data_IF_113919200153
#
_entry.id   IF_113919200153
#
_cell.length_a   1.000
_cell.length_b   1.000
_cell.length_c   1.000
_cell.angle_alpha   90.00
_cell.angle_beta   90.00
_cell.angle_gamma   90.00
#
_symmetry.space_group_name_H-M   'P 1'
#
loop_
_entity.id
_entity.type
_entity.pdbx_description
1 polymer ?
#
# COMPACT_ATOMS: atom_id res chain seq x y z
N UNK A 1 2.80 28.65 21.71
CA UNK A 1 4.06 28.88 21.06
C UNK A 1 4.51 27.98 19.61
N UNK A 2 4.82 26.77 20.38
CA UNK A 2 4.93 26.00 19.31
C UNK A 2 4.67 25.63 18.25
N UNK A 3 2.54 25.67 18.42
CA UNK A 3 1.77 25.69 17.03
C UNK A 3 2.05 26.40 16.07
N UNK A 4 2.25 27.63 16.78
CA UNK A 4 2.68 29.17 15.76
C UNK A 4 3.93 28.94 14.92
N UNK A 5 5.01 28.71 15.53
CA UNK A 5 6.34 28.56 14.87
C UNK A 5 5.99 26.94 13.72
N UNK A 6 5.51 25.75 14.20
CA UNK A 6 5.17 25.19 12.70
C UNK A 6 4.76 25.29 11.76
N UNK A 7 3.10 26.27 12.02
CA UNK A 7 2.39 27.03 11.01
C UNK A 7 3.10 27.76 9.90
N UNK A 8 3.44 28.68 10.95
CA UNK A 8 4.97 29.39 9.93
C UNK A 8 5.69 28.98 9.26
N UNK A 9 6.56 27.55 9.51
CA UNK A 9 6.95 26.88 8.96
C UNK A 9 6.41 26.45 7.69
N UNK A 10 5.29 25.54 7.94
CA UNK A 10 4.09 24.83 7.02
C UNK A 10 4.40 26.08 5.95
N UNK A 11 3.84 26.89 6.18
CA UNK A 11 3.43 28.50 5.10
C UNK A 11 4.32 29.05 4.49
N UNK A 12 5.35 29.20 5.01
CA UNK A 12 6.72 29.02 4.29
C UNK A 12 6.81 28.07 2.78
N UNK A 13 6.84 26.78 3.56
CA UNK A 13 6.95 25.55 2.77
C UNK A 13 5.83 25.82 1.47
N UNK A 14 4.89 26.18 1.48
CA UNK A 14 3.76 26.64 0.86
C UNK A 14 3.92 27.13 -0.14
N UNK A 15 3.95 28.74 0.40
CA UNK A 15 4.54 29.83 -0.70
C UNK A 15 5.76 29.65 -1.01
N UNK A 16 6.98 28.77 -1.10
CA UNK A 16 7.73 28.41 -1.83
C UNK A 16 7.45 27.39 -2.77
N UNK A 17 6.44 27.14 -3.07
CA UNK A 17 5.83 26.11 -3.92
C UNK A 17 6.22 24.38 -3.49
N UNK A 18 6.58 24.67 -2.22
CA UNK A 18 7.13 23.20 -1.55
C UNK A 18 6.03 22.45 -1.05
N UNK A 19 5.91 20.83 -1.25
CA UNK A 19 4.92 20.21 -0.91
C UNK A 19 5.35 19.94 0.53
N UNK A 20 4.73 19.86 1.91
CA UNK A 20 4.66 19.71 2.82
C UNK A 20 4.95 18.59 3.59
N UNK A 21 5.41 17.46 2.62
CA UNK A 21 5.77 16.66 2.60
C UNK A 21 7.18 16.09 2.30
N UNK A 22 7.67 17.40 1.68
CA UNK A 22 9.68 17.36 1.77
C UNK A 22 10.28 18.35 3.18
N UNK A 23 9.11 18.76 3.75
CA UNK A 23 9.30 19.48 4.60
C UNK A 23 10.61 18.62 5.87
N UNK A 24 11.33 19.06 6.34
CA UNK A 24 11.82 18.85 7.49
C UNK A 24 11.38 18.60 8.76
N UNK A 25 10.63 17.83 9.61
CA UNK A 25 9.94 17.91 10.85
C UNK A 25 10.39 17.06 11.89
N UNK A 26 10.49 18.02 12.91
CA UNK A 26 10.77 16.85 14.54
C UNK A 26 9.80 16.31 14.67
N UNK A 27 9.68 15.37 15.91
CA UNK A 27 8.76 14.29 15.87
C UNK A 27 7.53 15.02 16.99
N UNK A 28 7.44 15.69 17.34
CA UNK A 28 6.33 16.55 17.87
C UNK A 28 5.85 17.57 16.52
N UNK A 29 6.77 18.15 15.61
CA UNK A 29 6.17 18.98 14.53
C UNK A 29 5.69 17.70 13.93
N UNK A 30 5.85 16.36 13.81
CA UNK A 30 5.41 14.99 13.09
C UNK A 30 3.58 14.53 13.60
N UNK A 31 3.58 15.27 14.65
CA UNK A 31 2.31 15.02 15.35
C UNK A 31 1.47 15.80 14.94
N UNK A 32 1.49 17.18 14.88
CA UNK A 32 0.93 18.29 14.60
C UNK A 32 0.57 18.43 13.43
N UNK A 33 1.76 17.83 12.44
CA UNK A 33 1.12 17.19 11.34
C UNK A 33 0.76 16.58 10.42
N UNK A 34 0.25 15.28 11.30
CA UNK A 34 -0.82 14.21 11.29
C UNK A 34 -2.11 14.69 11.14
N UNK A 35 -2.50 15.63 12.67
CA UNK A 35 -3.42 16.16 12.99
C UNK A 35 -4.06 17.19 11.87
N UNK A 36 -2.86 17.90 11.26
CA UNK A 36 -3.30 19.27 10.65
C UNK A 36 -3.71 18.80 9.34
N UNK A 37 -3.86 17.23 8.65
CA UNK A 37 -4.33 16.79 7.39
C UNK A 37 -4.09 17.15 5.74
N UNK A 38 -2.77 17.98 5.74
CA UNK A 38 -2.76 18.75 4.50
C UNK A 38 -2.68 18.52 3.76
N UNK A 39 -3.16 18.52 2.65
CA UNK A 39 -3.25 17.95 1.38
C UNK A 39 -1.91 17.47 0.78
N UNK A 40 -0.66 18.56 1.19
CA UNK A 40 0.22 18.12 0.15
C UNK A 40 1.63 17.53 1.52
N UNK A 41 1.07 17.29 2.53
CA UNK A 41 1.33 16.45 3.77
C UNK A 41 1.58 14.66 3.35
N UNK A 42 0.39 14.43 2.62
CA UNK A 42 0.20 13.33 2.04
C UNK A 42 1.54 12.53 1.12
N UNK A 43 1.36 11.33 1.26
CA UNK A 43 2.23 10.70 0.25
C UNK A 43 1.41 10.69 -1.33
N UNK A 44 2.38 10.44 -2.44
CA UNK A 44 1.41 10.78 -3.54
C UNK A 44 2.31 9.11 -4.80
N UNK A 45 1.20 8.91 -5.31
CA UNK A 45 1.43 8.15 -6.57
C UNK A 45 1.53 8.56 -7.90
N UNK A 46 2.14 8.33 -9.05
CA UNK A 46 1.53 8.82 -10.35
C UNK A 46 1.12 7.93 -11.03
N UNK A 47 -0.55 7.57 -11.44
CA UNK A 47 -0.96 6.85 -12.41
C UNK A 47 -0.54 7.13 -13.52
N UNK A 48 0.43 6.62 -14.89
CA UNK A 48 0.09 6.93 -16.17
C UNK A 48 -0.76 6.05 -17.05
N UNK A 49 -1.82 6.64 -17.43
CA UNK A 49 -2.86 5.88 -18.21
C UNK A 49 -2.17 6.19 -19.72
N UNK A 50 -1.83 4.68 -20.31
CA UNK A 50 -1.40 4.96 -21.67
C UNK A 50 -1.64 3.77 -22.47
N UNK A 51 -1.41 3.83 -23.47
CA UNK A 51 -1.75 2.76 -24.53
C UNK A 51 -1.28 1.57 -24.30
N UNK A 52 -1.94 0.49 -24.56
CA UNK A 52 -1.71 -0.79 -24.97
C UNK A 52 0.10 -1.41 -25.28
N UNK A 53 0.75 -0.78 -26.12
CA UNK A 53 1.83 -0.88 -26.55
C UNK A 53 2.93 -0.43 -25.51
N UNK A 54 2.36 0.29 -24.88
CA UNK A 54 3.20 1.81 -24.15
C UNK A 54 3.29 0.99 -22.33
N UNK A 55 2.34 0.27 -21.81
CA UNK A 55 2.31 -0.65 -20.68
C UNK A 55 3.62 -0.62 -19.93
N UNK A 56 4.57 -1.80 -20.91
CA UNK A 56 5.56 -2.15 -20.17
C UNK A 56 6.94 -0.89 -20.18
N UNK A 57 6.91 0.21 -21.13
CA UNK A 57 8.30 0.91 -21.49
C UNK A 57 7.51 2.26 -21.27
N UNK A 58 6.43 2.71 -21.22
CA UNK A 58 6.00 3.87 -21.32
C UNK A 58 6.26 4.69 -22.66
N UNK A 59 5.77 5.92 -22.54
CA UNK A 59 5.35 6.70 -23.84
C UNK A 59 6.56 8.07 -23.55
N UNK A 60 6.41 9.04 -24.43
CA UNK A 60 7.05 10.27 -24.13
C UNK A 60 6.78 11.38 -22.76
N UNK A 61 5.19 11.10 -22.71
CA UNK A 61 4.91 11.24 -21.50
C UNK A 61 4.82 11.09 -20.00
N UNK A 62 4.92 9.03 -20.14
CA UNK A 62 4.98 8.66 -18.83
C UNK A 62 6.77 8.78 -18.28
N UNK A 63 7.12 8.58 -19.55
CA UNK A 63 8.81 9.21 -18.94
C UNK A 63 8.93 10.39 -18.30
N UNK A 64 7.93 11.50 -18.47
CA UNK A 64 8.30 12.92 -18.32
C UNK A 64 7.98 12.43 -16.89
N UNK A 65 6.95 12.17 -16.52
CA UNK A 65 6.17 11.94 -15.20
C UNK A 65 6.68 10.86 -14.14
N UNK A 66 7.66 10.14 -14.65
CA UNK A 66 8.61 8.98 -14.04
C UNK A 66 10.13 10.04 -13.45
N UNK A 67 10.69 10.98 -14.15
CA UNK A 67 11.20 11.58 -14.41
C UNK A 67 11.28 12.84 -12.78
N UNK A 68 10.37 13.68 -12.96
CA UNK A 68 9.18 14.40 -11.93
C UNK A 68 9.39 13.21 -10.56
N UNK A 69 8.66 12.30 -10.82
CA UNK A 69 8.51 11.57 -9.73
C UNK A 69 9.91 10.99 -9.24
N UNK A 70 10.94 10.40 -9.66
CA UNK A 70 11.89 10.26 -8.65
C UNK A 70 12.05 11.74 -8.19
N UNK A 71 12.44 13.12 -8.64
CA UNK A 71 12.59 14.34 -8.01
C UNK A 71 11.56 14.44 -6.89
N UNK A 72 10.45 13.96 -6.97
CA UNK A 72 9.43 13.83 -5.73
C UNK A 72 9.42 12.05 -4.40
N UNK A 73 10.67 11.73 -5.16
CA UNK A 73 10.48 10.21 -3.98
C UNK A 73 9.22 9.77 -4.26
N UNK A 74 8.03 9.39 -5.24
CA UNK A 74 7.42 9.17 -5.37
C UNK A 74 7.12 7.68 -6.48
N UNK A 75 6.47 6.60 -6.27
CA UNK A 75 6.20 5.87 -7.13
C UNK A 75 5.26 6.01 -7.86
N UNK A 76 5.35 5.47 -9.10
CA UNK A 76 4.82 5.43 -10.37
C UNK A 76 4.22 4.27 -10.90
N UNK A 77 3.23 4.50 -11.69
CA UNK A 77 2.73 2.91 -12.90
C UNK A 77 2.31 3.10 -13.92
N UNK A 78 2.26 2.66 -14.73
CA UNK A 78 2.02 2.65 -15.99
C UNK A 78 0.81 1.52 -16.42
N UNK A 79 -0.55 2.00 -16.40
CA UNK A 79 -1.33 1.14 -16.97
C UNK A 79 -2.73 1.80 -17.70
N UNK A 80 -2.84 0.70 -18.51
CA UNK A 80 -4.00 0.91 -19.77
C UNK A 80 -5.46 0.46 -19.05
N UNK A 81 -6.15 1.48 -19.13
CA UNK A 81 -7.84 1.19 -18.85
C UNK A 81 -8.25 -0.07 -19.70
N UNK A 82 -7.79 0.34 -20.92
CA UNK A 82 -8.58 -0.19 -22.00
C UNK A 82 -8.69 -1.98 -22.03
N UNK A 83 -7.05 -2.26 -21.30
CA UNK A 83 -6.52 -3.83 -20.87
C UNK A 83 -7.37 -3.93 -20.27
N UNK A 84 -7.06 -3.16 -18.63
CA UNK A 84 -7.99 -3.45 -17.55
C UNK A 84 -9.30 -3.62 -17.61
N UNK A 85 -9.89 -3.40 -18.21
CA UNK A 85 -11.42 -3.41 -18.52
C UNK A 85 -11.64 -4.60 -19.39
N UNK A 86 -10.44 -4.84 -20.19
CA UNK A 86 -10.87 -6.40 -20.82
C UNK A 86 -10.11 -7.49 -20.19
N UNK A 87 -9.34 -7.77 -19.11
CA UNK A 87 -8.71 -8.57 -18.26
C UNK A 87 -10.02 -7.98 -17.08
N UNK A 88 -10.48 -7.73 -16.76
CA UNK A 88 -11.66 -7.47 -15.59
C UNK A 88 -13.09 -8.32 -16.08
N UNK A 89 -13.12 -8.64 -17.39
CA UNK A 89 -14.12 -9.14 -18.09
C UNK A 89 -14.59 -11.17 -17.80
N UNK A 90 -13.18 -11.67 -17.64
CA UNK A 90 -12.38 -12.62 -17.35
C UNK A 90 -12.76 -12.86 -16.49
N UNK A 91 -13.65 -14.10 -16.38
CA UNK A 91 -13.82 -14.64 -14.78
C UNK A 91 -12.91 -15.43 -14.53
N UNK A 92 -12.12 -16.84 -15.25
CA UNK A 92 -11.74 -18.22 -15.54
C UNK A 92 -10.23 -17.46 -14.76
N UNK A 93 -9.35 -17.41 -13.66
CA UNK A 93 -8.22 -17.40 -13.70
C UNK A 93 -7.50 -18.03 -13.93
N UNK A 94 -7.68 -19.14 -14.73
CA UNK A 94 -6.31 -19.42 -16.09
C UNK A 94 -6.28 -19.14 -16.95
N UNK A 95 -7.58 -18.69 -17.70
CA UNK A 95 -7.48 -17.95 -18.36
C UNK A 95 -7.15 -16.48 -18.60
N UNK A 96 -7.00 -15.90 -17.65
CA UNK A 96 -6.68 -14.67 -17.14
C UNK A 96 -4.97 -14.68 -17.12
N UNK A 97 -4.48 -15.93 -16.38
CA UNK A 97 -2.73 -15.57 -15.88
C UNK A 97 -2.38 -16.64 -17.09
N UNK A 98 -2.75 -16.55 -18.42
CA UNK A 98 -2.11 -17.50 -19.88
C UNK A 98 -2.80 -15.85 -20.60
N UNK A 99 -3.63 -15.01 -20.28
CA UNK A 99 -3.30 -14.02 -20.91
C UNK A 99 -2.39 -12.84 -20.39
N UNK A 100 -1.62 -12.81 -19.38
CA UNK A 100 -1.20 -11.74 -19.07
C UNK A 100 0.37 -12.05 -19.36
N UNK A 101 0.61 -13.92 -19.00
CA UNK A 101 1.98 -13.94 -19.35
C UNK A 101 2.23 -13.65 -21.05
N UNK A 102 1.05 -14.08 -22.11
CA UNK A 102 1.08 -13.53 -23.40
C UNK A 102 1.42 -12.07 -23.15
N UNK A 103 0.63 -11.16 -22.71
CA UNK A 103 1.08 -9.67 -23.21
C UNK A 103 2.25 -9.72 -22.10
N UNK A 104 3.21 -10.38 -21.48
CA UNK A 104 4.51 -10.32 -20.47
C UNK A 104 4.71 -9.73 -19.41
N UNK A 105 2.88 -9.94 -18.73
CA UNK A 105 2.88 -9.05 -17.75
C UNK A 105 2.61 -10.05 -16.65
N UNK A 106 3.16 -9.80 -15.43
CA UNK A 106 3.22 -11.14 -14.31
C UNK A 106 2.00 -10.56 -13.35
N UNK A 107 1.04 -9.78 -13.33
CA UNK A 107 -0.03 -9.24 -13.22
C UNK A 107 -0.87 -8.14 -13.62
N UNK A 108 -1.97 -7.93 -13.23
CA UNK A 108 -2.97 -6.80 -13.88
C UNK A 108 -2.17 -5.50 -13.09
N UNK A 109 -2.63 -4.48 -13.85
CA UNK A 109 -2.56 -2.69 -13.48
C UNK A 109 -3.24 -2.44 -12.09
N UNK A 110 -4.38 -3.21 -11.66
CA UNK A 110 -5.51 -3.09 -10.73
C UNK A 110 -4.82 -3.66 -9.55
N UNK A 111 -3.88 -4.74 -9.42
CA UNK A 111 -3.23 -5.88 -8.35
C UNK A 111 -1.60 -5.14 -8.26
N UNK A 112 -0.78 -4.21 -9.16
CA UNK A 112 0.21 -3.39 -9.04
C UNK A 112 -0.31 -2.05 -8.38
N UNK A 113 -1.45 -2.06 -8.51
CA UNK A 113 -1.74 -0.60 -8.04
C UNK A 113 -2.18 -0.64 -6.45
N UNK A 114 -3.05 -1.91 -6.23
CA UNK A 114 -3.12 -2.05 -4.71
C UNK A 114 -2.01 -2.43 -4.03
N UNK A 115 -1.17 -3.16 -4.96
CA UNK A 115 0.47 -3.30 -3.96
C UNK A 115 1.23 -1.90 -3.77
N UNK A 116 1.59 -1.27 -4.56
CA UNK A 116 2.29 0.28 -4.22
C UNK A 116 1.39 0.75 -3.48
N UNK A 117 0.69 0.85 -3.42
CA UNK A 117 -0.71 1.59 -2.45
C UNK A 117 -0.39 1.04 -0.77
N UNK A 118 -0.85 0.02 -0.99
CA UNK A 118 -0.05 -0.81 0.41
C UNK A 118 1.35 -0.69 1.15
N UNK A 119 2.28 -0.63 0.03
CA UNK A 119 3.51 -0.43 0.16
C UNK A 119 3.56 1.28 0.30
N UNK A 120 3.31 2.28 -0.17
CA UNK A 120 2.81 3.95 -0.05
C UNK A 120 2.66 4.05 1.00
N UNK A 121 1.69 3.35 1.63
CA UNK A 121 0.74 3.75 3.25
C UNK A 121 1.33 3.04 4.57
N UNK A 122 2.65 2.05 3.75
CA UNK A 122 3.25 1.19 4.86
C UNK A 122 2.34 0.64 5.50
N UNK A 123 1.32 -0.35 4.86
CA UNK A 123 0.48 -1.27 5.11
C UNK A 123 0.55 -2.80 5.13
N UNK A 124 0.16 -3.70 6.32
CA UNK A 124 0.05 -5.00 5.56
C UNK A 124 -1.41 -5.17 6.44
N UNK A 125 -1.59 -6.77 5.29
CA UNK A 125 -2.31 -7.16 5.84
C UNK A 125 -1.97 -8.87 6.80
N UNK A 126 -3.29 -9.08 7.83
CA UNK A 126 -3.01 -10.11 8.63
C UNK A 126 -3.95 -11.26 8.50
N UNK A 127 -4.16 -12.42 8.44
CA UNK A 127 -5.57 -12.98 8.19
C UNK A 127 -5.96 -13.64 10.03
N UNK A 128 -7.20 -13.73 10.10
CA UNK A 128 -7.48 -14.94 11.47
C UNK A 128 -8.69 -15.55 10.42
N UNK A 129 -8.56 -17.00 10.93
CA UNK A 129 -8.86 -18.26 10.18
C UNK A 129 -9.20 -18.64 11.15
N UNK A 130 -10.96 -19.11 11.16
CA UNK A 130 -11.68 -19.82 12.63
C UNK A 130 -12.80 -20.73 11.28
N UNK A 131 -13.31 -21.51 12.66
CA UNK A 131 -14.20 -22.83 12.12
C UNK A 131 -15.59 -21.69 11.31
N UNK A 132 -15.52 -20.67 11.65
CA UNK A 132 -16.83 -19.68 11.15
C UNK A 132 -16.76 -18.82 10.17
N UNK A 133 -15.39 -18.19 10.36
CA UNK A 133 -14.62 -17.27 8.69
C UNK A 133 -13.63 -17.30 8.90
N UNK A 134 -12.79 -16.58 7.71
CA UNK A 134 -11.55 -15.92 7.51
C UNK A 134 -12.00 -14.95 7.34
N UNK A 135 -11.21 -13.75 8.03
CA UNK A 135 -11.49 -12.12 7.32
C UNK A 135 -9.89 -12.00 7.19
N UNK A 136 -9.54 -10.93 6.65
CA UNK A 136 -8.14 -10.25 6.30
C UNK A 136 -8.24 -8.78 6.74
N UNK A 137 -6.93 -8.42 7.65
CA UNK A 137 -7.24 -7.24 8.96
C UNK A 137 -5.89 -6.38 8.33
N UNK A 138 -6.34 -5.18 7.87
CA UNK A 138 -5.29 -4.05 7.77
C UNK A 138 -4.80 -3.37 8.59
N UNK A 139 -2.98 -3.57 8.39
CA UNK A 139 -2.66 -2.62 9.79
C UNK A 139 -1.66 -2.12 9.19
N UNK A 140 -0.55 -0.93 9.77
CA UNK A 140 0.78 -0.83 9.78
C UNK A 140 1.94 -1.69 10.05
N UNK A 141 2.69 -1.54 9.00
CA UNK A 141 3.80 -2.23 9.18
C UNK A 141 4.04 -2.57 10.64
N UNK A 142 4.46 -1.49 11.52
CA UNK A 142 4.86 -1.55 12.34
C UNK A 142 4.16 -1.36 13.68
N UNK A 143 3.24 -2.07 13.14
CA UNK A 143 1.94 -2.48 14.58
C UNK A 143 2.22 -3.27 15.45
N UNK A 144 2.42 -2.83 16.66
CA UNK A 144 3.00 -4.20 17.55
C UNK A 144 1.65 -4.89 17.55
N UNK A 145 1.78 -6.28 18.22
CA UNK A 145 0.79 -7.66 17.86
C UNK A 145 -0.25 -7.03 19.13
N UNK A 146 -0.22 -6.70 20.20
CA UNK A 146 -1.38 -6.34 21.05
C UNK A 146 -2.63 -5.11 20.29
N UNK A 147 -1.92 -4.12 19.42
CA UNK A 147 -2.21 -2.81 18.92
C UNK A 147 -3.19 -3.76 17.46
N UNK A 148 -2.47 -5.00 16.87
CA UNK A 148 -3.17 -5.63 15.66
C UNK A 148 -4.13 -6.15 16.11
N UNK A 149 -4.19 -6.85 17.53
CA UNK A 149 -5.51 -7.63 17.49
C UNK A 149 -6.42 -6.88 18.35
N UNK A 150 -6.28 -5.81 18.81
CA UNK A 150 -7.13 -4.79 19.26
C UNK A 150 -7.86 -3.95 18.18
N UNK A 151 -7.50 -4.11 16.62
CA UNK A 151 -7.95 -4.09 15.40
C UNK A 151 -9.58 -4.76 15.38
N UNK A 152 -9.17 -6.48 15.43
CA UNK A 152 -10.01 -7.48 16.01
C UNK A 152 -11.38 -6.95 16.59
N UNK A 153 -10.88 -6.81 18.12
CA UNK A 153 -11.42 -6.41 19.31
C UNK A 153 -10.84 -6.21 19.88
N UNK A 154 -11.59 -4.42 20.96
CA UNK A 154 -10.85 -3.59 21.95
C UNK A 154 -10.36 -4.62 23.19
N UNK A 155 -11.03 -5.74 23.68
CA UNK A 155 -10.87 -6.15 24.32
C UNK A 155 -10.16 -7.38 24.53
N UNK A 156 -9.38 -7.84 22.88
CA UNK A 156 -8.21 -8.67 22.95
C UNK A 156 -6.84 -7.52 22.79
N UNK A 157 -7.08 -6.18 22.80
CA UNK A 157 -6.04 -5.24 23.47
C UNK A 157 -5.57 -5.24 25.06
N UNK A 158 -6.44 -5.11 25.17
CA UNK A 158 -6.44 -5.49 26.76
C UNK A 158 -5.83 -6.59 27.65
N UNK A 159 -6.59 -7.40 26.79
CA UNK A 159 -6.44 -8.92 27.38
C UNK A 159 -5.09 -9.46 26.95
N UNK A 160 -4.40 -9.34 26.23
CA UNK A 160 -3.58 -9.45 24.95
C UNK A 160 -2.45 -10.11 25.79
N UNK A 161 -2.11 -11.49 25.90
CA UNK A 161 -0.79 -12.31 26.28
C UNK A 161 0.34 -12.43 25.13
N UNK A 162 -0.66 -13.69 24.15
CA UNK A 162 -0.11 -14.03 22.96
C UNK A 162 -0.67 -14.17 21.62
N UNK A 163 0.14 -14.34 20.60
CA UNK A 163 -0.64 -14.58 19.57
C UNK A 163 0.07 -16.08 18.80
N UNK A 164 -0.99 -16.82 18.53
CA UNK A 164 0.02 -17.70 17.53
C UNK A 164 -0.35 -17.04 15.95
N UNK A 165 0.94 -17.17 15.44
CA UNK A 165 1.15 -16.69 14.06
C UNK A 165 1.76 -17.84 12.97
N UNK A 166 1.46 -17.87 11.85
CA UNK A 166 2.26 -18.56 11.17
C UNK A 166 2.59 -17.51 9.78
N UNK A 167 3.78 -17.72 9.06
CA UNK A 167 3.49 -16.97 7.51
C UNK A 167 2.16 -17.42 6.45
N UNK A 168 1.71 -16.62 5.97
CA UNK A 168 1.03 -16.76 4.69
C UNK A 168 1.38 -18.25 3.64
N UNK A 169 3.14 -17.96 3.26
CA UNK A 169 3.73 -19.00 2.76
C UNK A 169 3.42 -20.39 2.81
N UNK A 170 4.11 -20.74 4.36
CA UNK A 170 4.08 -21.70 4.96
C UNK A 170 2.72 -22.26 5.57
N UNK A 171 1.39 -21.36 5.51
CA UNK A 171 0.27 -21.47 6.15
C UNK A 171 -0.34 -22.51 5.14
N UNK A 172 -0.21 -21.57 3.53
CA UNK A 172 -0.67 -22.26 2.06
C UNK A 172 0.08 -23.37 1.75
N UNK A 173 1.44 -23.97 2.19
CA UNK A 173 2.44 -24.95 1.72
C UNK A 173 2.05 -26.23 2.64
N UNK A 174 1.76 -25.97 4.11
CA UNK A 174 1.43 -26.64 4.99
C UNK A 174 -0.17 -27.78 4.88
N UNK A 175 -0.55 -26.69 3.92
CA UNK A 175 -2.53 -27.01 3.69
C UNK A 175 -3.33 -26.69 5.12
N UNK A 176 -2.44 -25.57 5.81
CA UNK A 176 -3.51 -25.37 7.17
C UNK A 176 -3.09 -25.50 8.67
N UNK A 177 -3.71 -25.15 9.63
CA UNK A 177 -2.77 -24.88 10.61
C UNK A 177 -2.25 -26.09 11.42
N UNK A 178 -2.97 -27.37 11.58
CA UNK A 178 -2.55 -28.63 11.74
C UNK A 178 -1.34 -28.95 11.20
N UNK A 179 -1.05 -28.80 9.83
CA UNK A 179 0.10 -29.54 9.01
C UNK A 179 0.91 -28.30 9.45
N UNK A 180 0.63 -27.16 9.57
CA UNK A 180 1.78 -25.49 9.99
C UNK A 180 2.37 -25.92 11.45
N UNK A 181 1.79 -26.43 12.70
CA UNK A 181 1.90 -25.99 13.85
C UNK A 181 2.98 -28.21 13.68
N UNK A 182 2.73 -28.54 13.14
CA UNK A 182 3.65 -30.10 13.01
C UNK A 182 5.06 -29.92 12.24
N UNK A 183 5.41 -28.95 11.58
CA UNK A 183 6.23 -28.57 10.75
C UNK A 183 7.34 -27.48 11.55
N UNK A 184 6.83 -27.05 12.67
CA UNK A 184 7.61 -25.97 13.63
C UNK A 184 7.39 -24.62 13.10
#
# INVERSE_FOLDING_TARGET
>A
MLTLVFLEKVLKLLEDGIPVRQGKFFDDELKMLHLSQFLTSKPILFICNVDENSIRKGNGHSKQVEALAKILEAPTLNISVSIEQELSEISDEKELKELLFEMGMDSTGLEKLIQTGYSLLELCTYFTSGPKETRAWTIANSTLAPDAAGKIHTDFKKGFIRAETVSYSDFLSAGGWLKAKESG
#
